data_IF_604932150815
#
_entry.id   IF_604932150815
#
_cell.length_a   1.000
_cell.length_b   1.000
_cell.length_c   1.000
_cell.angle_alpha   90.00
_cell.angle_beta   90.00
_cell.angle_gamma   90.00
#
_symmetry.space_group_name_H-M   'P 1'
#
loop_
_entity.id
_entity.type
_entity.pdbx_description
1 polymer ?
#
# COMPACT_ATOMS: atom_id res chain seq x y z
N UNK A 1 11.64 2.59 19.57
CA UNK A 1 11.80 3.26 19.06
C UNK A 1 11.94 5.24 19.35
N UNK A 2 12.23 5.24 20.10
CA UNK A 2 12.21 6.64 20.28
C UNK A 2 13.08 7.35 18.88
N UNK A 3 12.33 8.64 18.48
CA UNK A 3 12.78 9.67 17.53
C UNK A 3 13.01 8.62 16.49
N UNK A 4 12.15 7.72 16.22
CA UNK A 4 12.08 6.83 14.85
C UNK A 4 10.49 6.82 14.17
N UNK A 5 10.77 6.92 12.63
CA UNK A 5 9.13 7.18 11.92
C UNK A 5 9.55 5.87 11.14
N UNK A 6 8.38 4.92 11.51
CA UNK A 6 7.58 3.66 10.73
C UNK A 6 6.71 3.86 9.97
N UNK A 7 6.96 3.31 8.38
CA UNK A 7 6.27 3.16 7.44
C UNK A 7 5.46 2.17 7.45
N UNK A 8 4.04 1.84 7.07
CA UNK A 8 3.44 0.68 6.29
C UNK A 8 2.64 1.19 5.08
N UNK A 9 3.06 0.18 4.38
CA UNK A 9 2.70 0.40 3.31
C UNK A 9 2.05 -1.26 2.75
N UNK A 10 1.13 -0.70 2.22
CA UNK A 10 0.35 -2.12 1.48
C UNK A 10 -1.27 -2.31 1.04
N UNK A 11 -1.93 -3.26 1.46
CA UNK A 11 -3.06 -3.01 1.36
C UNK A 11 -4.46 -3.09 2.21
N UNK A 12 -5.38 -2.86 2.40
CA UNK A 12 -6.07 -3.23 3.61
C UNK A 12 -5.59 -3.78 4.71
N UNK A 13 -5.19 -4.50 4.88
CA UNK A 13 -4.46 -5.91 5.75
C UNK A 13 -3.52 -4.96 6.56
N UNK A 14 -2.63 -4.31 5.64
CA UNK A 14 -1.52 -3.62 5.82
C UNK A 14 -1.83 -2.27 7.10
N UNK A 15 -3.19 -1.42 6.57
CA UNK A 15 -4.27 -0.60 7.20
C UNK A 15 -4.67 -1.21 9.03
N UNK A 16 -5.00 -2.55 9.04
CA UNK A 16 -5.32 -3.20 10.21
C UNK A 16 -4.81 -2.96 10.77
N UNK A 17 -3.13 -3.58 10.68
CA UNK A 17 -1.81 -3.88 11.42
C UNK A 17 -1.61 -2.39 11.70
N UNK A 18 -1.48 -1.49 10.91
CA UNK A 18 -1.04 -0.25 11.62
C UNK A 18 -2.40 0.46 13.00
N UNK A 19 -3.69 0.13 12.68
CA UNK A 19 -4.76 0.24 13.71
C UNK A 19 -4.55 -0.57 14.86
N UNK A 20 -4.06 -1.86 14.50
CA UNK A 20 -3.56 -2.73 16.41
C UNK A 20 -2.23 -2.45 16.41
N UNK A 21 -1.54 -1.99 15.93
CA UNK A 21 -0.22 -1.49 16.47
C UNK A 21 -0.15 0.10 17.00
N UNK A 22 -0.96 0.80 16.62
CA UNK A 22 -1.65 1.81 17.55
C UNK A 22 -2.18 1.88 18.68
N UNK A 23 -2.93 0.81 18.82
CA UNK A 23 -3.67 0.22 19.96
C UNK A 23 -2.91 0.07 20.95
N UNK A 24 -1.61 -1.01 20.66
CA UNK A 24 -0.53 -1.47 21.71
C UNK A 24 0.46 -0.26 22.24
N UNK A 25 0.80 0.61 21.02
CA UNK A 25 1.59 1.70 21.86
C UNK A 25 -0.08 2.75 22.56
N UNK A 26 -0.33 3.05 22.10
CA UNK A 26 -1.65 4.09 23.26
C UNK A 26 -1.60 3.18 24.44
N UNK A 27 -1.56 1.98 24.91
CA UNK A 27 -1.18 1.35 26.05
C UNK A 27 -0.21 1.47 27.10
N UNK A 28 1.05 1.28 25.95
CA UNK A 28 2.12 2.02 26.48
C UNK A 28 2.80 3.72 26.87
N UNK A 29 2.14 4.15 26.23
CA UNK A 29 2.60 5.97 26.13
C UNK A 29 0.71 6.97 26.14
N UNK A 30 0.29 7.06 27.04
CA UNK A 30 -0.82 7.98 27.57
C UNK A 30 -0.76 9.85 26.75
N UNK A 31 0.66 9.41 26.01
CA UNK A 31 0.28 10.94 25.19
C UNK A 31 0.22 10.59 23.94
N UNK A 32 0.12 9.47 23.62
CA UNK A 32 -0.22 9.00 21.79
C UNK A 32 -1.73 9.41 21.16
N UNK A 33 -1.42 10.57 20.35
CA UNK A 33 -2.76 10.78 19.76
C UNK A 33 -3.24 10.44 18.22
N UNK A 34 -4.29 10.13 17.97
CA UNK A 34 -4.63 9.42 16.90
C UNK A 34 -5.49 10.31 16.13
N UNK A 35 -4.77 10.61 14.99
CA UNK A 35 -5.23 11.40 13.44
C UNK A 35 -5.96 10.61 12.67
N UNK A 36 -6.36 11.25 11.80
CA UNK A 36 -7.36 10.70 10.63
C UNK A 36 -7.72 11.81 9.89
N UNK A 37 -6.47 12.53 8.22
CA UNK A 37 -7.27 13.09 7.60
C UNK A 37 -8.48 12.72 6.71
N UNK A 38 -9.36 13.87 6.42
CA UNK A 38 -10.27 13.68 5.47
C UNK A 38 -10.22 13.40 4.07
N UNK A 39 -8.81 13.22 3.72
CA UNK A 39 -9.16 13.21 2.27
C UNK A 39 -7.81 12.23 1.78
N UNK A 40 -8.04 11.32 1.12
CA UNK A 40 -6.84 9.98 0.40
C UNK A 40 -6.63 9.00 1.49
N UNK A 41 -5.90 9.08 2.46
CA UNK A 41 -5.02 7.90 2.65
C UNK A 41 -4.43 8.47 3.63
N UNK A 42 -3.89 8.95 4.23
CA UNK A 42 -3.50 9.41 5.53
C UNK A 42 -3.64 9.78 6.73
N UNK A 43 -3.11 8.66 7.98
CA UNK A 43 -3.43 8.35 8.93
C UNK A 43 -2.17 8.76 9.78
N UNK A 44 -1.73 9.77 10.64
CA UNK A 44 -0.36 10.28 11.25
C UNK A 44 -0.77 9.70 12.94
N UNK A 45 0.39 9.20 13.28
CA UNK A 45 0.01 9.24 15.42
C UNK A 45 1.55 10.06 15.25
N UNK A 46 1.49 11.12 16.03
CA UNK A 46 2.62 11.97 16.51
C UNK A 46 2.33 11.45 18.27
N UNK A 47 3.59 11.04 18.85
CA UNK A 47 4.03 11.12 19.75
C UNK A 47 4.64 12.04 20.52
N UNK A 48 4.19 12.32 21.65
CA UNK A 48 4.66 13.93 22.32
C UNK A 48 5.84 13.66 23.26
N UNK A 49 6.43 12.64 23.22
CA UNK A 49 6.88 12.48 24.33
C UNK A 49 8.79 11.50 23.71
N UNK A 50 8.40 11.03 21.94
CA UNK A 50 9.24 9.95 21.23
C UNK A 50 9.01 9.77 20.21
N UNK A 51 8.89 11.08 19.59
CA UNK A 51 8.39 11.41 18.25
C UNK A 51 8.64 9.81 17.43
N UNK A 52 7.85 9.04 16.84
CA UNK A 52 7.69 7.99 15.99
C UNK A 52 6.24 8.58 15.22
N UNK A 53 6.44 8.68 13.58
CA UNK A 53 5.89 9.12 12.82
C UNK A 53 5.45 8.00 12.21
N UNK A 54 3.94 7.18 12.60
CA UNK A 54 3.42 5.81 11.68
C UNK A 54 2.36 6.58 10.83
N UNK A 55 2.76 5.89 9.75
CA UNK A 55 2.09 6.06 8.27
C UNK A 55 1.52 5.41 7.54
N UNK A 56 0.68 5.46 6.75
CA UNK A 56 0.08 4.45 5.92
C UNK A 56 0.20 4.94 4.57
N UNK A 57 0.99 4.15 3.47
CA UNK A 57 1.09 3.87 2.24
C UNK A 57 0.34 3.39 1.34
N UNK A 58 -1.03 3.58 1.00
CA UNK A 58 -1.73 2.32 0.11
C UNK A 58 -0.71 1.77 -0.85
N UNK A 59 -0.58 0.62 -1.24
CA UNK A 59 -0.05 0.80 -3.01
C UNK A 59 -0.06 -1.18 -2.56
N UNK A 60 -1.22 -1.70 -2.98
CA UNK A 60 -1.71 -2.80 -2.93
C UNK A 60 -1.25 -3.69 -3.39
N UNK A 61 -0.63 -3.91 -4.33
CA UNK A 61 0.59 -4.76 -5.49
C UNK A 61 1.96 -4.43 -5.37
N UNK A 62 2.14 -3.34 -4.52
CA UNK A 62 3.36 -2.99 -4.22
C UNK A 62 4.42 -2.46 -6.14
N UNK A 63 4.18 -3.43 -6.48
CA UNK A 63 4.47 -2.86 -8.00
C UNK A 63 3.59 -1.67 -8.83
N UNK A 64 4.28 -1.04 -10.11
CA UNK A 64 3.41 -0.90 -10.50
C UNK A 64 2.68 -1.37 -11.45
N UNK A 65 1.09 -0.93 -11.60
CA UNK A 65 -0.12 -2.09 -12.29
C UNK A 65 -1.07 -0.71 -12.81
N UNK A 66 -1.17 -1.05 -13.67
CA UNK A 66 -1.97 -0.15 -14.87
C UNK A 66 -3.15 -0.63 -15.52
N UNK A 67 -4.04 -0.33 -15.83
CA UNK A 67 -5.50 -0.96 -16.20
C UNK A 67 -5.07 -0.63 -17.95
N UNK A 68 -4.85 -1.99 -18.89
CA UNK A 68 -4.77 -1.71 -20.23
C UNK A 68 -6.34 -1.70 -20.92
N UNK A 69 -7.04 -0.97 -21.45
CA UNK A 69 -7.84 -0.69 -22.35
C UNK A 69 -7.98 -1.06 -23.62
N UNK A 70 -8.71 -1.91 -23.80
CA UNK A 70 -8.83 -2.60 -25.36
C UNK A 70 -8.78 -0.98 -26.65
N UNK A 71 -7.32 -1.12 -26.88
CA UNK A 71 -7.07 -0.32 -28.22
C UNK A 71 -6.59 -1.08 -29.49
N UNK A 72 -7.58 -1.66 -30.16
CA UNK A 72 -6.90 -2.22 -31.60
C UNK A 72 -7.02 -3.98 -31.85
N UNK A 73 -6.51 -4.84 -30.49
CA UNK A 73 -6.68 -6.27 -30.53
C UNK A 73 -7.84 -7.10 -30.77
N UNK A 74 -8.37 -7.49 -31.84
CA UNK A 74 -9.41 -8.16 -32.40
C UNK A 74 -9.59 -9.27 -31.31
N UNK A 75 -11.27 -9.30 -30.73
CA UNK A 75 -11.77 -10.17 -29.59
C UNK A 75 -11.63 -11.49 -29.93
N UNK A 76 -10.35 -12.16 -29.71
CA UNK A 76 -10.60 -13.63 -30.04
C UNK A 76 -10.57 -14.54 -28.74
N UNK A 77 -10.97 -13.84 -27.75
CA UNK A 77 -10.66 -14.48 -26.57
C UNK A 77 -11.59 -14.17 -25.17
N UNK A 78 -12.49 -13.66 -25.19
CA UNK A 78 -13.64 -13.01 -24.49
C UNK A 78 -13.13 -12.72 -23.14
N UNK A 79 -11.82 -11.63 -22.94
CA UNK A 79 -11.53 -11.03 -22.36
C UNK A 79 -12.13 -9.42 -22.31
N UNK A 80 -12.21 -8.89 -21.22
CA UNK A 80 -12.89 -7.64 -20.74
C UNK A 80 -12.01 -6.39 -20.75
N UNK A 81 -10.38 -7.03 -20.50
CA UNK A 81 -9.03 -5.78 -20.53
C UNK A 81 -8.15 -6.64 -20.27
N UNK A 82 -6.94 -6.16 -19.31
CA UNK A 82 -5.92 -6.31 -18.56
C UNK A 82 -5.41 -5.35 -17.76
N UNK A 83 -4.82 -6.13 -16.74
CA UNK A 83 -3.96 -5.20 -15.60
C UNK A 83 -2.23 -5.71 -15.78
N UNK A 84 -1.75 -4.66 -16.61
CA UNK A 84 -0.21 -4.56 -16.71
C UNK A 84 0.51 -4.87 -15.64
N UNK A 85 1.09 -5.35 -15.06
CA UNK A 85 2.07 -5.50 -13.51
C UNK A 85 3.36 -5.60 -14.05
N UNK A 86 4.21 -4.58 -14.16
CA UNK A 86 5.58 -4.59 -13.93
C UNK A 86 6.50 -4.24 -12.51
N UNK A 87 6.83 -6.19 -12.28
CA UNK A 87 6.70 -6.38 -11.00
C UNK A 87 7.98 -6.39 -10.74
N UNK A 88 8.95 -5.37 -11.15
CA UNK A 88 10.48 -4.96 -11.14
C UNK A 88 10.43 -3.65 -10.86
N UNK A 89 9.30 -2.80 -11.15
CA UNK A 89 9.11 -1.50 -10.96
C UNK A 89 8.24 -0.91 -10.09
N UNK A 90 8.70 -0.41 -8.94
CA UNK A 90 8.42 0.12 -7.47
C UNK A 90 7.00 0.82 -7.78
N UNK A 91 5.78 0.88 -7.16
CA UNK A 91 4.44 1.84 -7.43
C UNK A 91 4.45 3.32 -6.73
N UNK A 92 4.58 4.04 -7.37
CA UNK A 92 5.02 5.72 -7.58
C UNK A 92 4.20 5.77 -6.04
N UNK A 93 3.19 5.47 -5.41
CA UNK A 93 2.55 5.56 -4.53
C UNK A 93 3.42 5.55 -3.26
N UNK A 94 4.34 4.65 -3.27
CA UNK A 94 5.34 4.55 -1.91
C UNK A 94 7.30 4.87 -2.47
N UNK A 95 7.44 5.18 -3.70
CA UNK A 95 8.67 5.26 -3.95
C UNK A 95 9.17 6.55 -3.26
N UNK A 96 8.52 7.74 -3.20
CA UNK A 96 8.85 8.86 -2.59
C UNK A 96 9.13 8.95 -1.37
N UNK A 97 8.98 7.74 -0.66
CA UNK A 97 8.90 8.22 1.10
C UNK A 97 10.25 7.27 1.75
N UNK A 98 10.52 6.22 1.47
CA UNK A 98 11.93 5.37 1.71
C UNK A 98 12.94 6.22 1.99
N UNK A 99 13.25 7.80 1.92
CA UNK A 99 14.03 8.63 2.61
C UNK A 99 13.25 8.94 4.18
N UNK A 100 12.06 9.02 4.33
CA UNK A 100 11.44 9.73 5.62
C UNK A 100 11.44 8.72 6.56
N UNK A 101 11.10 7.06 6.64
CA UNK A 101 11.28 6.24 7.19
C UNK A 101 12.37 5.24 7.68
N UNK A 102 12.61 5.25 9.12
CA UNK A 102 13.63 4.29 9.33
C UNK A 102 13.46 2.99 9.82
N UNK A 103 11.80 2.16 9.66
CA UNK A 103 11.36 0.83 9.43
C UNK A 103 10.12 1.35 8.23
N UNK A 104 10.57 0.17 7.34
CA UNK A 104 9.60 -0.23 6.49
C UNK A 104 8.62 -1.17 6.65
N UNK A 105 7.25 -1.51 6.61
CA UNK A 105 6.62 -2.61 6.91
C UNK A 105 5.84 -3.01 5.84
N UNK A 106 6.10 -3.66 5.15
CA UNK A 106 5.49 -4.27 3.72
C UNK A 106 4.33 -5.37 3.54
N UNK A 107 3.55 -5.35 3.10
CA UNK A 107 2.29 -5.90 3.13
C UNK A 107 1.42 -6.24 1.82
N UNK A 108 1.36 -7.56 0.99
CA UNK A 108 0.57 -7.13 0.00
C UNK A 108 -0.07 -8.84 -0.94
N UNK A 109 -0.92 -8.93 -0.12
CA UNK A 109 -1.36 -10.46 -0.54
C UNK A 109 -2.72 -10.36 -0.52
N UNK A 110 -3.79 -9.94 -0.61
CA UNK A 110 -5.15 -9.61 -0.52
C UNK A 110 -5.86 -9.12 -2.13
N UNK A 111 -5.02 -8.70 -2.11
CA UNK A 111 -5.32 -8.00 -4.33
C UNK A 111 -4.46 -9.35 -4.94
N UNK A 112 -4.19 -9.63 -4.98
CA UNK A 112 -3.58 -10.92 -5.45
C UNK A 112 -4.61 -12.18 -6.33
N UNK A 113 -5.78 -12.35 -5.70
CA UNK A 113 -6.58 -13.32 -6.04
C UNK A 113 -7.71 -12.96 -6.96
N UNK A 114 -8.46 -13.71 -7.98
CA UNK A 114 -9.59 -13.73 -8.57
C UNK A 114 -10.47 -13.12 -8.29
N UNK A 115 -10.24 -12.97 -7.21
CA UNK A 115 -12.11 -12.19 -6.25
C UNK A 115 -11.71 -10.51 -6.59
N UNK A 116 -10.31 -10.40 -6.91
CA UNK A 116 -9.96 -8.75 -7.28
C UNK A 116 -9.57 -8.32 -8.29
N UNK A 117 -9.15 -9.51 -9.49
CA UNK A 117 -9.06 -9.43 -10.53
C UNK A 117 -9.23 -10.40 -11.60
N UNK A 118 -11.12 -11.01 -11.42
CA UNK A 118 -11.63 -12.25 -12.54
C UNK A 118 -10.28 -12.73 -13.46
N UNK A 119 -10.68 -13.68 -14.46
CA UNK A 119 -10.23 -14.30 -15.74
C UNK A 119 -10.89 -13.25 -16.63
N UNK A 120 -11.46 -12.87 -16.95
CA UNK A 120 -11.90 -11.42 -17.80
C UNK A 120 -11.14 -10.48 -17.51
N UNK A 121 -10.30 -10.38 -16.54
CA UNK A 121 -9.17 -9.16 -16.93
C UNK A 121 -8.09 -9.35 -15.67
N UNK A 122 -7.58 -10.39 -16.12
CA UNK A 122 -6.16 -10.64 -15.51
C UNK A 122 -5.42 -9.90 -15.55
N UNK A 123 -4.35 -10.31 -14.60
CA UNK A 123 -2.55 -9.91 -14.36
C UNK A 123 -1.70 -10.54 -15.57
N UNK A 124 -1.16 -9.17 -16.13
CA UNK A 124 -0.25 -9.69 -17.12
C UNK A 124 1.10 -9.46 -16.74
N UNK A 125 2.22 -10.14 -16.17
CA UNK A 125 3.24 -9.99 -15.52
C UNK A 125 4.16 -9.09 -16.78
N UNK A 126 4.81 -8.21 -16.60
CA UNK A 126 6.29 -8.12 -17.04
C UNK A 126 7.88 -7.28 -16.39
N UNK A 127 8.34 -7.82 -17.07
CA UNK A 127 10.17 -7.75 -16.20
C UNK A 127 10.70 -6.51 -17.15
N UNK A 128 11.65 -5.93 -16.74
CA UNK A 128 12.14 -4.88 -17.26
C UNK A 128 11.59 -3.46 -17.59
N UNK A 129 9.94 -3.30 -17.10
CA UNK A 129 9.24 -2.10 -17.22
C UNK A 129 8.29 -2.00 -18.92
#
# INVERSE_FOLDING_TARGET
MRNKNIGFVGDSLNENFLVSFLCILRVADEGAKKWKEKKGAWRELIFLNSMSLSLHHRAVLLAKYERQSKELEHDRDGLKGRYRVDVDVPAVEWTNICGFYNVLVFNTGHWWGYDKFPEETPFVFYREG
#
